data_IF_704967329415
#
_entry.id   IF_704967329415
#
_cell.length_a   1.000
_cell.length_b   1.000
_cell.length_c   1.000
_cell.angle_alpha   90.00
_cell.angle_beta   90.00
_cell.angle_gamma   90.00
#
_symmetry.space_group_name_H-M   'P 1'
#
loop_
_entity.id
_entity.type
_entity.pdbx_description
1 polymer ?
#
# COMPACT_ATOMS: atom_id res chain seq x y z
N UNK A 1 13.37 -21.65 -11.09
CA UNK A 1 13.31 -20.23 -11.62
C UNK A 1 13.72 -19.12 -9.89
N UNK A 2 14.17 -18.29 -10.11
CA UNK A 2 14.93 -17.57 -9.07
C UNK A 2 13.36 -16.48 -8.72
N UNK A 3 12.63 -17.04 -7.57
CA UNK A 3 11.87 -16.16 -6.99
C UNK A 3 12.50 -15.06 -6.25
N UNK A 4 11.25 -13.85 -6.69
CA UNK A 4 11.81 -12.64 -6.00
C UNK A 4 11.74 -12.80 -4.66
N UNK A 5 12.52 -11.08 -3.94
CA UNK A 5 12.45 -11.15 -2.43
C UNK A 5 11.69 -9.85 -2.21
N UNK A 6 10.81 -10.31 -0.97
CA UNK A 6 10.14 -9.45 -1.01
C UNK A 6 9.71 -8.86 0.03
N UNK A 7 10.03 -7.25 0.68
CA UNK A 7 9.94 -6.98 1.87
C UNK A 7 8.70 -6.22 2.18
N UNK A 8 7.40 -6.69 3.27
CA UNK A 8 6.58 -7.06 3.58
C UNK A 8 6.36 -5.30 4.73
N UNK A 9 5.93 -4.73 4.38
CA UNK A 9 6.21 -2.69 5.27
C UNK A 9 5.18 -2.81 5.86
N UNK A 10 5.03 -2.94 7.41
CA UNK A 10 4.11 -2.33 8.24
C UNK A 10 3.98 -1.31 8.50
N UNK A 11 3.56 0.03 8.30
CA UNK A 11 3.53 1.16 8.88
C UNK A 11 2.55 0.65 10.13
N UNK A 12 2.89 1.46 11.39
CA UNK A 12 1.86 1.71 12.48
C UNK A 12 2.01 2.87 13.22
N UNK A 13 0.80 3.01 13.77
CA UNK A 13 0.39 4.38 14.59
C UNK A 13 -0.66 3.94 15.32
N UNK A 14 -0.45 3.55 16.57
CA UNK A 14 -1.80 3.52 17.72
C UNK A 14 -2.42 2.15 17.15
N UNK A 15 -1.82 1.08 16.65
CA UNK A 15 -2.56 -0.14 16.18
C UNK A 15 -2.78 -1.12 16.90
N UNK A 16 -2.31 -1.03 18.36
CA UNK A 16 -2.61 -2.17 19.77
C UNK A 16 -4.04 -3.00 19.40
N UNK A 17 -4.93 -2.35 18.90
CA UNK A 17 -6.46 -3.36 18.47
C UNK A 17 -5.73 -4.25 17.58
N UNK A 18 -4.97 -4.23 16.21
CA UNK A 18 -5.05 -4.94 15.08
C UNK A 18 -3.96 -5.47 15.60
N UNK A 19 -2.84 -5.11 15.45
CA UNK A 19 -1.36 -5.02 15.00
C UNK A 19 -1.23 -6.83 15.10
N UNK A 20 -1.42 -7.33 16.18
CA UNK A 20 -1.10 -9.07 16.51
C UNK A 20 -1.76 -9.79 15.26
N UNK A 21 -3.26 -9.27 14.71
CA UNK A 21 -3.65 -9.66 13.81
C UNK A 21 -2.81 -9.82 12.42
N UNK A 22 -2.54 -8.62 12.13
CA UNK A 22 -1.42 -8.26 10.59
C UNK A 22 -0.03 -9.18 10.92
N UNK A 23 0.35 -8.93 12.26
CA UNK A 23 1.53 -9.81 12.40
C UNK A 23 1.91 -11.13 12.41
N UNK A 24 0.54 -12.03 12.92
CA UNK A 24 0.48 -12.99 12.70
C UNK A 24 0.21 -13.58 11.26
N UNK A 25 -0.38 -13.17 10.48
CA UNK A 25 -0.62 -13.48 9.03
C UNK A 25 0.37 -13.44 8.17
N UNK A 26 1.34 -12.16 8.59
CA UNK A 26 2.70 -12.24 7.99
C UNK A 26 3.71 -13.31 8.33
N UNK A 27 3.62 -13.47 9.82
CA UNK A 27 4.55 -14.76 9.98
C UNK A 27 4.49 -16.51 9.74
N UNK A 28 3.09 -16.60 9.62
CA UNK A 28 2.89 -17.46 8.71
C UNK A 28 2.46 -17.66 7.46
N UNK A 29 3.41 -16.94 6.75
CA UNK A 29 3.14 -16.74 4.86
C UNK A 29 3.87 -18.11 4.66
N UNK A 30 3.13 -19.11 3.84
CA UNK A 30 3.77 -20.02 2.67
C UNK A 30 4.74 -19.73 2.10
N UNK A 31 6.09 -18.58 2.51
CA UNK A 31 6.72 -18.35 0.86
C UNK A 31 8.28 -18.00 2.35
N UNK A 32 9.48 -17.63 1.66
CA UNK A 32 10.31 -18.20 2.56
C UNK A 32 11.53 -16.81 2.34
N UNK A 33 11.09 -16.53 0.91
CA UNK A 33 12.04 -15.28 0.43
C UNK A 33 11.12 -13.58 0.54
N UNK A 34 11.15 -13.74 2.20
CA UNK A 34 10.73 -12.43 2.58
C UNK A 34 11.24 -11.61 4.03
N UNK A 35 11.28 -10.41 3.63
CA UNK A 35 11.53 -9.93 5.41
C UNK A 35 10.29 -9.13 5.64
N UNK A 36 10.18 -8.63 7.15
CA UNK A 36 9.13 -7.93 7.75
C UNK A 36 9.98 -7.05 8.03
N UNK A 37 8.94 -5.97 7.55
CA UNK A 37 9.94 -4.18 8.28
C UNK A 37 8.56 -3.50 9.02
N UNK A 38 9.07 -3.72 10.47
CA UNK A 38 7.53 -2.72 10.56
C UNK A 38 8.04 -1.05 11.59
N UNK A 39 7.38 -0.10 10.96
CA UNK A 39 7.66 0.90 11.22
C UNK A 39 6.32 1.38 12.33
N UNK A 40 6.94 2.19 13.21
CA UNK A 40 6.57 2.70 14.75
C UNK A 40 6.51 4.02 14.31
N UNK A 41 5.52 4.56 14.14
CA UNK A 41 5.43 6.27 13.57
C UNK A 41 4.95 7.04 15.09
N UNK A 42 5.76 7.14 16.01
CA UNK A 42 6.11 7.34 17.39
C UNK A 42 4.29 7.18 18.19
N UNK A 43 4.27 5.74 18.43
CA UNK A 43 2.86 5.20 18.82
C UNK A 43 3.01 5.54 20.24
N UNK A 44 1.71 5.83 21.27
CA UNK A 44 1.81 5.93 22.32
C UNK A 44 1.00 5.09 23.25
N UNK A 45 0.19 3.72 22.18
CA UNK A 45 -0.33 2.81 22.79
C UNK A 45 0.57 1.25 23.36
N UNK A 46 -0.19 0.71 22.98
CA UNK A 46 0.82 -0.92 23.51
C UNK A 46 1.19 -1.23 22.04
N UNK A 47 1.28 -0.67 20.82
CA UNK A 47 1.89 -0.17 20.02
C UNK A 47 3.40 -1.40 20.07
N UNK A 48 4.56 -0.71 20.72
CA UNK A 48 5.85 -0.89 20.41
C UNK A 48 6.11 -2.05 21.46
N UNK A 49 5.48 -2.56 22.12
CA UNK A 49 5.37 -3.67 23.03
C UNK A 49 5.02 -5.03 22.44
N UNK A 50 4.36 -4.96 21.31
CA UNK A 50 3.40 -6.03 20.79
C UNK A 50 4.73 -6.12 19.35
N UNK A 51 5.65 -5.12 19.00
CA UNK A 51 6.45 -4.91 17.94
C UNK A 51 7.80 -5.75 18.58
N UNK A 52 7.79 -5.42 19.68
CA UNK A 52 9.39 -6.03 20.67
C UNK A 52 9.13 -7.62 20.60
N UNK A 53 7.85 -7.53 21.34
CA UNK A 53 7.22 -9.46 21.43
C UNK A 53 7.54 -9.95 20.47
N UNK A 54 7.24 -9.60 19.17
CA UNK A 54 7.34 -10.33 18.16
C UNK A 54 8.80 -10.26 17.31
N UNK A 55 9.55 -9.13 17.32
CA UNK A 55 10.76 -9.15 17.26
C UNK A 55 11.92 -10.36 18.01
N UNK A 56 11.60 -10.21 19.20
CA UNK A 56 12.36 -11.25 20.12
C UNK A 56 11.99 -12.61 19.60
N UNK A 57 10.49 -13.18 19.49
CA UNK A 57 10.15 -14.60 18.73
C UNK A 57 10.70 -14.89 17.61
N UNK A 58 11.02 -13.65 16.76
CA UNK A 58 11.24 -14.19 15.20
C UNK A 58 12.33 -12.98 14.87
N UNK A 59 13.46 -12.99 15.05
CA UNK A 59 14.34 -11.89 15.22
C UNK A 59 14.85 -12.18 13.68
N UNK A 60 15.14 -13.14 13.31
CA UNK A 60 15.85 -13.50 11.70
C UNK A 60 14.34 -12.90 10.43
N UNK A 61 13.28 -12.49 10.56
CA UNK A 61 12.13 -12.03 10.53
C UNK A 61 11.59 -11.04 10.16
N UNK A 62 11.59 -10.43 11.43
CA UNK A 62 11.44 -9.32 11.75
C UNK A 62 12.34 -7.90 12.21
N UNK A 63 12.40 -6.74 11.31
CA UNK A 63 12.98 -5.57 11.31
C UNK A 63 11.65 -4.59 12.19
N UNK A 64 12.58 -3.77 12.83
CA UNK A 64 11.52 -2.73 13.73
C UNK A 64 12.35 -1.49 13.36
N UNK A 65 11.72 -0.22 13.40
CA UNK A 65 12.37 1.09 12.66
C UNK A 65 11.76 2.08 13.41
N UNK A 66 11.84 2.97 14.10
CA UNK A 66 11.36 3.87 14.34
C UNK A 66 11.27 4.87 14.05
N UNK A 67 10.41 5.60 13.27
CA UNK A 67 10.38 6.76 12.92
C UNK A 67 9.48 8.49 13.41
N UNK A 68 9.97 9.47 12.70
CA UNK A 68 9.11 10.12 13.76
C UNK A 68 7.33 10.37 12.98
N UNK A 69 6.69 10.84 13.27
CA UNK A 69 5.56 11.34 12.97
C UNK A 69 5.19 12.24 12.13
N UNK A 70 5.34 13.02 11.48
CA UNK A 70 5.63 14.25 10.58
C UNK A 70 4.59 14.40 9.92
N UNK A 71 3.84 13.56 9.24
CA UNK A 71 2.59 12.98 8.49
C UNK A 71 1.03 13.49 9.17
N UNK A 72 1.24 12.88 10.36
CA UNK A 72 0.24 12.92 11.19
C UNK A 72 -0.52 12.04 10.79
N UNK A 73 -0.18 10.97 11.37
CA UNK A 73 -0.90 9.48 11.17
C UNK A 73 -1.12 9.09 9.98
N UNK A 74 -0.39 8.91 9.11
CA UNK A 74 0.22 9.30 7.33
C UNK A 74 1.16 7.72 7.18
N UNK A 75 1.01 7.16 6.57
CA UNK A 75 2.46 5.98 6.58
C UNK A 75 3.29 6.90 5.58
N UNK A 76 3.56 8.12 5.30
CA UNK A 76 4.64 8.15 4.49
C UNK A 76 5.69 8.68 4.56
N UNK A 77 6.09 8.73 6.15
CA UNK A 77 7.54 8.54 6.54
C UNK A 77 7.75 6.89 6.05
N UNK A 78 7.29 5.98 6.44
CA UNK A 78 7.32 4.49 6.60
C UNK A 78 7.67 4.24 5.25
N UNK A 79 6.87 4.90 3.83
CA UNK A 79 6.57 4.67 2.95
C UNK A 79 7.98 5.07 1.80
N UNK A 80 8.58 6.55 2.37
CA UNK A 80 9.74 7.10 1.62
C UNK A 80 10.54 6.29 2.70
N UNK A 81 11.46 6.40 3.60
CA UNK A 81 11.96 5.23 4.14
C UNK A 81 12.39 4.00 3.99
N UNK A 82 11.23 3.12 3.55
CA UNK A 82 11.16 2.07 2.75
C UNK A 82 12.03 1.68 1.30
N UNK A 83 11.36 2.78 0.78
CA UNK A 83 12.15 2.61 -0.53
C UNK A 83 13.40 3.01 -0.48
N UNK A 84 14.48 4.15 0.52
CA UNK A 84 15.46 4.26 0.22
C UNK A 84 16.52 3.06 1.17
N UNK A 85 15.75 2.52 1.49
CA UNK A 85 16.61 1.71 2.56
C UNK A 85 16.24 0.45 2.61
N UNK A 86 15.07 -0.11 2.14
CA UNK A 86 15.43 -1.51 1.58
C UNK A 86 15.91 -2.10 1.25
N UNK A 87 16.73 -4.04 1.05
CA UNK A 87 17.32 -4.35 0.19
C UNK A 87 16.92 -5.26 -0.99
N UNK A 88 15.70 -5.67 -0.76
CA UNK A 88 14.95 -6.32 -1.49
C UNK A 88 14.60 -5.22 -2.80
N UNK A 89 14.29 -6.23 -3.74
CA UNK A 89 14.05 -5.32 -5.05
C UNK A 89 12.60 -4.98 -4.90
N UNK A 90 11.05 -5.62 -4.45
CA UNK A 90 10.24 -5.94 -4.32
C UNK A 90 9.83 -5.11 -2.72
N UNK A 91 8.70 -4.52 -2.91
CA UNK A 91 8.58 -4.51 -1.53
C UNK A 91 6.42 -3.94 -1.43
N UNK A 92 5.88 -4.85 -0.64
CA UNK A 92 4.30 -3.92 -0.34
C UNK A 92 4.51 -3.42 1.11
N UNK A 93 2.87 -2.90 1.24
CA UNK A 93 2.83 -2.14 2.18
C UNK A 93 1.41 -2.64 2.76
N UNK A 94 1.51 -3.32 3.81
CA UNK A 94 0.48 -4.20 4.67
C UNK A 94 -0.27 -3.04 5.95
N UNK A 95 -1.02 -2.16 5.65
CA UNK A 95 -2.01 -1.64 6.62
C UNK A 95 -1.75 -2.75 8.52
N UNK A 96 -1.41 -1.69 9.11
CA UNK A 96 -1.63 -2.79 10.37
C UNK A 96 -2.66 -2.86 10.81
N UNK A 97 -3.83 -2.60 10.55
CA UNK A 97 -5.28 -3.22 10.33
C UNK A 97 -5.60 -3.75 9.68
N UNK A 98 -4.89 -4.36 8.54
CA UNK A 98 -5.28 -5.35 7.75
C UNK A 98 -4.53 -6.41 8.41
N UNK A 99 -4.91 -7.36 6.92
CA UNK A 99 -4.51 -8.91 7.28
C UNK A 99 -4.49 -9.68 5.77
N UNK A 100 -3.38 -10.77 6.05
CA UNK A 100 -3.63 -11.74 4.38
C UNK A 100 -3.57 -12.64 4.85
N UNK A 101 -3.89 -13.95 3.52
CA UNK A 101 -3.93 -15.21 3.79
C UNK A 101 -2.29 -16.02 3.82
N UNK A 102 -2.01 -16.83 4.40
CA UNK A 102 -0.99 -17.13 4.16
C UNK A 102 -0.61 -17.79 3.07
N UNK A 103 -1.16 -18.14 1.57
CA UNK A 103 -0.32 -17.84 0.61
C UNK A 103 -0.24 -16.36 -0.26
N UNK A 104 -0.12 -15.67 0.25
CA UNK A 104 -0.42 -13.96 -0.17
C UNK A 104 0.94 -14.16 -1.08
N UNK A 105 1.96 -13.90 -0.31
CA UNK A 105 3.39 -13.34 -0.95
C UNK A 105 3.83 -14.83 -1.90
N UNK A 106 3.69 -15.60 -1.49
CA UNK A 106 3.84 -16.85 -2.82
C UNK A 106 3.14 -16.88 -3.91
N UNK A 107 1.77 -16.37 -4.09
CA UNK A 107 0.82 -15.61 -4.95
C UNK A 107 1.83 -14.63 -5.83
N UNK A 108 2.32 -13.76 -4.75
CA UNK A 108 2.52 -12.45 -5.66
C UNK A 108 3.77 -13.19 -6.47
N UNK A 109 4.71 -13.83 -5.35
CA UNK A 109 5.74 -14.27 -6.22
C UNK A 109 5.70 -14.75 -7.70
N UNK A 110 4.84 -16.21 -7.50
CA UNK A 110 3.92 -16.77 -8.45
C UNK A 110 3.88 -15.92 -9.62
N UNK A 111 3.24 -14.46 -9.64
CA UNK A 111 2.83 -13.45 -10.89
C UNK A 111 3.69 -12.90 -11.27
N UNK A 112 4.87 -12.49 -10.27
CA UNK A 112 5.85 -11.54 -10.02
C UNK A 112 7.03 -12.09 -11.03
N UNK A 113 7.53 -13.76 -10.59
CA UNK A 113 8.91 -13.84 -10.83
C UNK A 113 9.15 -14.42 -12.65
N UNK A 114 7.90 -14.81 -12.90
CA UNK A 114 8.28 -15.41 -14.80
C UNK A 114 8.31 -13.81 -15.70
N UNK A 115 7.88 -12.80 -15.04
CA UNK A 115 7.66 -11.23 -15.62
C UNK A 115 8.72 -10.29 -15.17
N UNK A 116 9.41 -10.37 -13.74
CA UNK A 116 9.90 -9.27 -13.10
C UNK A 116 10.67 -8.15 -14.05
N UNK A 117 10.86 -8.60 -15.30
CA UNK A 117 11.37 -7.35 -15.96
C UNK A 117 10.63 -6.19 -16.71
N UNK A 118 9.11 -6.92 -16.45
CA UNK A 118 7.95 -6.20 -17.73
C UNK A 118 7.40 -6.04 -15.94
N UNK A 119 7.40 -6.21 -14.86
CA UNK A 119 6.05 -6.31 -13.68
C UNK A 119 7.06 -5.20 -13.07
N UNK A 120 6.96 -4.21 -12.67
CA UNK A 120 7.29 -3.19 -12.04
C UNK A 120 6.61 -2.75 -11.50
N UNK A 121 5.35 -2.43 -11.07
CA UNK A 121 4.13 -2.30 -10.29
C UNK A 121 3.04 -3.60 -10.59
N UNK A 122 2.60 -3.69 -9.27
CA UNK A 122 1.55 -5.13 -9.69
C UNK A 122 0.06 -4.55 -8.75
N UNK A 123 -1.16 -4.93 -8.56
CA UNK A 123 -2.09 -4.55 -8.06
C UNK A 123 -3.10 -5.76 -8.07
N UNK A 124 -3.42 -6.00 -6.69
CA UNK A 124 -4.36 -7.37 -7.07
C UNK A 124 -5.80 -6.93 -6.30
N UNK A 125 -6.83 -7.88 -6.61
CA UNK A 125 -7.85 -7.42 -5.88
C UNK A 125 -7.79 -7.52 -4.52
N UNK A 126 -8.88 -7.08 -3.83
CA UNK A 126 -8.67 -7.00 -2.00
C UNK A 126 -9.97 -7.33 -2.01
N UNK A 127 -10.07 -8.36 -0.87
CA UNK A 127 -11.48 -8.36 0.13
C UNK A 127 -11.58 -7.89 1.14
N UNK A 128 -12.93 -6.77 0.80
CA UNK A 128 -13.42 -6.32 2.00
C UNK A 128 -14.40 -6.92 3.00
N UNK A 129 -13.47 -6.62 4.32
CA UNK A 129 -13.91 -7.69 5.84
C UNK A 129 -14.80 -6.75 6.61
N UNK A 130 -15.58 -7.12 7.44
CA UNK A 130 -16.22 -6.52 8.68
C UNK A 130 -16.32 -7.42 9.56
N UNK A 131 -15.99 -7.48 10.61
CA UNK A 131 -15.26 -8.07 11.83
C UNK A 131 -14.70 -9.64 11.06
N UNK A 132 -14.74 -10.98 11.03
CA UNK A 132 -14.79 -11.96 9.90
C UNK A 132 -15.69 -12.04 8.59
N UNK A 133 -16.23 -11.30 8.51
CA UNK A 133 -16.96 -11.64 7.09
C UNK A 133 -16.90 -10.82 6.09
N UNK A 134 -16.65 -11.47 5.35
CA UNK A 134 -15.91 -10.79 3.77
C UNK A 134 -17.45 -10.37 3.26
N UNK A 135 -17.56 -9.23 2.88
CA UNK A 135 -18.52 -8.14 2.10
C UNK A 135 -18.49 -8.05 0.87
N UNK A 136 -17.48 -7.80 0.27
CA UNK A 136 -16.93 -7.83 -0.95
C UNK A 136 -15.90 -8.07 -1.37
N UNK A 137 -15.56 -8.50 -3.05
CA UNK A 137 -14.06 -8.54 -3.29
C UNK A 137 -14.12 -7.50 -4.35
N UNK A 138 -13.05 -6.18 -3.91
CA UNK A 138 -12.86 -5.55 -5.26
C UNK A 138 -11.66 -6.01 -6.11
N UNK A 139 -11.99 -5.56 -7.57
CA UNK A 139 -11.19 -6.38 -8.45
C UNK A 139 -11.01 -5.05 -9.36
N UNK A 140 -9.73 -4.32 -9.40
CA UNK A 140 -9.52 -3.12 -10.93
C UNK A 140 -9.33 -3.82 -12.32
N UNK A 141 -9.75 -3.89 -13.53
CA UNK A 141 -9.49 -4.33 -15.21
C UNK A 141 -8.97 -3.22 -16.06
N UNK A 142 -8.08 -3.11 -16.33
CA UNK A 142 -7.64 -2.48 -17.64
C UNK A 142 -6.63 -2.89 -18.41
N UNK A 143 -6.56 -2.65 -19.53
CA UNK A 143 -5.78 -3.43 -20.48
C UNK A 143 -4.42 -3.03 -20.81
N UNK A 144 -3.82 -1.51 -20.78
CA UNK A 144 -3.11 -0.41 -20.96
C UNK A 144 -3.08 1.01 -20.05
N UNK A 145 -1.82 1.26 -20.35
CA UNK A 145 -2.13 2.60 -19.48
C UNK A 145 -3.22 4.02 -20.29
N UNK A 146 -3.31 3.31 -21.47
CA UNK A 146 -4.61 4.38 -22.19
C UNK A 146 -5.96 4.53 -21.34
N UNK A 147 -6.32 3.30 -20.86
CA UNK A 147 -7.01 2.57 -20.26
C UNK A 147 -7.29 2.92 -19.19
N UNK A 148 -6.22 2.77 -18.25
CA UNK A 148 -5.89 3.55 -16.87
C UNK A 148 -6.12 4.99 -16.89
N UNK A 149 -5.61 5.88 -17.20
CA UNK A 149 -5.58 7.08 -17.72
C UNK A 149 -7.20 7.59 -17.25
N UNK A 150 -8.35 6.80 -18.70
CA UNK A 150 -9.10 7.28 -18.56
C UNK A 150 -10.12 6.78 -17.78
N UNK A 151 -9.65 6.23 -16.99
CA UNK A 151 -10.55 5.67 -15.37
C UNK A 151 -10.01 5.99 -14.50
N UNK A 152 -9.01 7.14 -14.54
CA UNK A 152 -7.95 8.11 -13.40
C UNK A 152 -9.22 9.65 -13.65
N UNK A 153 -9.95 9.29 -14.60
CA UNK A 153 -10.73 10.52 -14.80
C UNK A 153 -12.05 10.35 -14.17
N UNK A 154 -12.29 9.21 -13.54
CA UNK A 154 -13.89 8.90 -12.49
C UNK A 154 -13.64 8.59 -11.17
N UNK A 155 -12.28 8.13 -10.76
CA UNK A 155 -11.83 7.30 -9.62
C UNK A 155 -10.49 7.15 -9.67
N UNK A 156 -9.98 6.56 -8.51
CA UNK A 156 -8.76 5.71 -8.03
C UNK A 156 -8.91 4.14 -9.04
N UNK A 157 -8.31 3.85 -10.05
CA UNK A 157 -8.51 2.40 -10.41
C UNK A 157 -7.51 1.74 -9.49
N UNK A 158 -7.14 1.82 -8.80
CA UNK A 158 -6.22 0.71 -7.78
C UNK A 158 -6.38 0.83 -6.35
N UNK A 159 -6.46 -0.44 -6.16
CA UNK A 159 -6.73 -1.07 -4.81
C UNK A 159 -5.10 -0.86 -4.30
N UNK A 160 -4.82 0.21 -3.44
CA UNK A 160 -3.63 0.73 -3.02
C UNK A 160 -3.20 -0.20 -1.96
N UNK A 161 -3.66 -0.93 -0.60
CA UNK A 161 -3.77 -1.54 -0.11
C UNK A 161 -2.72 -3.22 -0.47
N UNK A 162 -3.18 -3.63 -1.66
CA UNK A 162 -2.77 -4.80 -2.22
C UNK A 162 -1.26 -4.35 -3.43
N UNK A 163 -0.98 -3.27 -3.47
CA UNK A 163 0.20 -3.15 -4.29
C UNK A 163 2.04 -3.78 -3.80
N UNK A 164 2.17 -3.70 -5.22
CA UNK A 164 3.53 -4.28 -4.56
C UNK A 164 4.59 -3.56 -5.86
N UNK A 165 5.55 -3.32 -5.31
CA UNK A 165 6.09 -2.03 -5.52
C UNK A 165 7.86 -2.11 -6.20
N UNK A 166 8.42 -2.56 -7.30
CA UNK A 166 9.16 -2.64 -7.84
C UNK A 166 10.56 -1.28 -6.87
N UNK A 167 11.66 -1.07 -6.20
CA UNK A 167 12.35 0.22 -5.84
C UNK A 167 12.43 0.95 -6.82
N UNK A 168 12.65 0.71 -8.53
CA UNK A 168 13.37 1.08 -9.24
C UNK A 168 12.12 2.33 -9.70
N UNK A 169 10.90 2.03 -9.36
CA UNK A 169 9.71 3.00 -9.46
C UNK A 169 9.85 4.24 -8.67
N UNK A 170 10.16 3.72 -7.82
CA UNK A 170 10.23 5.34 -6.73
C UNK A 170 9.72 6.55 -6.92
N UNK A 171 11.10 7.04 -8.08
CA UNK A 171 11.13 8.20 -8.25
C UNK A 171 10.28 8.58 -8.72
N UNK A 172 9.00 8.50 -9.28
CA UNK A 172 8.12 8.35 -10.14
C UNK A 172 6.58 8.24 -9.11
N UNK A 173 6.89 7.35 -7.78
CA UNK A 173 6.02 7.42 -6.47
C UNK A 173 5.68 9.00 -5.88
N UNK A 174 5.45 10.16 -6.50
CA UNK A 174 5.29 11.49 -5.64
C UNK A 174 4.42 12.00 -6.09
N UNK A 175 3.48 12.51 -5.59
CA UNK A 175 2.48 13.47 -5.35
C UNK A 175 2.78 14.52 -6.67
N UNK A 176 1.99 14.72 -7.68
CA UNK A 176 2.18 16.26 -8.63
C UNK A 176 1.42 16.93 -8.20
N UNK A 177 0.09 16.73 -8.56
CA UNK A 177 -1.27 17.81 -9.05
C UNK A 177 -1.12 17.81 -7.12
N UNK A 178 -1.19 16.69 -6.67
CA UNK A 178 -1.32 17.00 -4.93
C UNK A 178 -0.42 18.38 -4.50
N UNK A 179 -1.00 19.51 -3.60
CA UNK A 179 -0.50 20.28 -2.82
C UNK A 179 0.70 19.95 -2.01
N UNK A 180 1.82 19.99 -2.05
CA UNK A 180 3.20 19.60 -1.01
C UNK A 180 2.81 20.72 0.29
N UNK A 181 2.53 21.64 0.14
CA UNK A 181 1.53 22.51 1.21
C UNK A 181 0.74 21.92 2.19
N UNK A 182 0.38 20.83 1.91
CA UNK A 182 -0.89 20.63 3.04
C UNK A 182 -0.12 19.17 3.55
N UNK A 183 0.56 19.45 4.49
CA UNK A 183 1.04 18.30 5.14
C UNK A 183 0.26 18.11 6.14
N UNK A 184 -0.92 18.78 6.80
CA UNK A 184 -1.91 18.61 7.77
C UNK A 184 -3.03 17.27 7.17
N UNK A 185 -3.32 17.65 6.11
CA UNK A 185 -4.57 17.08 5.69
C UNK A 185 -4.20 15.83 4.32
N UNK A 186 -4.11 14.54 4.90
CA UNK A 186 -3.64 12.99 4.01
C UNK A 186 -5.06 13.33 2.81
N UNK A 187 -4.96 13.51 1.73
CA UNK A 187 -5.58 13.14 1.07
C UNK A 187 -5.54 12.67 -0.34
N UNK A 188 -5.82 11.49 -0.74
CA UNK A 188 -5.69 10.95 -1.71
C UNK A 188 -4.35 11.03 -2.70
N UNK A 189 -3.31 11.23 -2.11
CA UNK A 189 -1.85 11.07 -2.38
C UNK A 189 -1.40 9.96 -3.36
N UNK A 190 -2.05 8.85 -2.65
CA UNK A 190 -1.35 7.92 -3.56
C UNK A 190 -2.16 7.56 -5.03
N UNK A 191 -3.43 8.14 -5.35
CA UNK A 191 -4.21 8.99 -6.53
C UNK A 191 -3.35 9.21 -7.17
N UNK A 192 -2.81 10.35 -6.90
CA UNK A 192 -1.98 11.20 -7.37
C UNK A 192 -0.84 10.38 -8.08
N UNK A 193 0.08 9.96 -6.86
CA UNK A 193 1.60 9.05 -7.05
C UNK A 193 1.09 8.03 -8.69
N UNK A 194 -0.01 7.34 -8.54
CA UNK A 194 -0.15 6.58 -9.58
C UNK A 194 -0.74 7.01 -10.67
N UNK A 195 -1.35 8.14 -10.65
CA UNK A 195 -0.88 9.01 -11.98
C UNK A 195 0.02 9.26 -12.28
N UNK A 196 0.89 9.82 -11.92
CA UNK A 196 2.42 10.32 -12.02
C UNK A 196 3.06 8.77 -12.62
N UNK A 197 2.91 7.54 -12.19
CA UNK A 197 3.38 6.47 -12.51
C UNK A 197 3.07 6.19 -14.29
N UNK A 198 1.95 6.30 -14.36
CA UNK A 198 1.19 6.20 -15.63
C UNK A 198 1.75 7.50 -16.40
N UNK A 199 1.52 8.50 -15.98
CA UNK A 199 2.59 9.52 -16.92
C UNK A 199 3.96 9.48 -17.19
N UNK A 200 4.67 8.53 -16.37
CA UNK A 200 5.78 8.24 -16.67
C UNK A 200 5.89 6.59 -17.10
N UNK A 201 5.08 6.18 -18.11
CA UNK A 201 5.05 4.94 -18.74
C UNK A 201 4.71 3.50 -17.88
N UNK A 202 4.84 3.95 -16.17
CA UNK A 202 4.71 2.57 -15.53
C UNK A 202 3.51 1.89 -15.72
N UNK A 203 3.63 1.00 -16.22
CA UNK A 203 2.20 0.13 -16.19
C UNK A 203 1.99 -0.34 -14.85
N UNK A 204 0.79 -0.41 -14.24
CA UNK A 204 0.60 -0.76 -12.61
C UNK A 204 -0.14 -2.09 -13.47
N UNK A 205 -0.20 -3.22 -13.08
CA UNK A 205 -0.29 -4.75 -13.00
C UNK A 205 -1.49 -4.96 -12.79
N UNK A 206 -2.65 -4.83 -13.18
CA UNK A 206 -3.92 -5.49 -12.66
C UNK A 206 -4.43 -6.77 -12.89
N UNK A 207 -3.86 -7.53 -11.69
CA UNK A 207 -4.16 -8.98 -11.39
C UNK A 207 -5.55 -8.91 -11.12
N UNK A 208 -6.62 -10.17 -12.09
CA UNK A 208 -7.92 -10.21 -12.27
C UNK A 208 -8.54 -10.53 -10.60
N UNK A 209 -7.76 -10.91 -10.05
CA UNK A 209 -8.51 -11.67 -8.73
C UNK A 209 -7.65 -11.17 -7.85
N UNK A 210 -8.68 -11.35 -6.53
CA UNK A 210 -7.72 -11.44 -5.32
C UNK A 210 -7.23 -12.40 -4.78
N UNK A 211 -5.81 -12.59 -4.19
CA UNK A 211 -4.53 -13.25 -3.98
C UNK A 211 -4.70 -13.22 -2.19
N UNK A 212 -5.27 -13.03 -1.46
CA UNK A 212 -5.71 -12.99 -0.31
C UNK A 212 -5.42 -11.57 0.76
N UNK A 213 -5.58 -10.35 -0.14
CA UNK A 213 -5.59 -9.35 1.12
C UNK A 213 -6.64 -8.79 1.37
N UNK A 214 -7.11 -9.00 2.57
CA UNK A 214 -8.13 -8.30 3.72
C UNK A 214 -8.06 -7.23 3.95
N UNK A 215 -8.94 -6.53 3.54
CA UNK A 215 -9.29 -5.04 4.19
C UNK A 215 -9.85 -5.17 5.23
N UNK A 216 -9.71 -4.69 6.34
CA UNK A 216 -10.53 -4.92 7.64
C UNK A 216 -11.29 -3.06 7.63
N UNK A 217 -12.72 -3.61 7.23
CA UNK A 217 -13.67 -2.25 8.33
C UNK A 217 -13.45 -2.23 9.13
N UNK A 218 -13.45 -1.09 10.03
CA UNK A 218 -13.35 -0.23 10.99
C UNK A 218 -13.38 1.11 11.26
N UNK A 219 -14.60 1.61 12.41
CA UNK A 219 -14.62 3.25 12.93
C UNK A 219 -13.55 4.11 12.69
N UNK A 220 -12.45 3.50 13.53
CA UNK A 220 -10.75 4.12 13.34
C UNK A 220 -10.42 4.26 12.41
N UNK A 221 -9.98 3.65 11.22
CA UNK A 221 -9.89 3.71 10.13
C UNK A 221 -9.44 5.58 9.24
N UNK A 222 -8.49 5.44 9.01
CA UNK A 222 -8.03 7.10 8.61
C UNK A 222 -8.56 7.40 6.99
N UNK A 223 -8.94 6.59 6.65
CA UNK A 223 -10.39 6.69 5.16
C UNK A 223 -11.52 7.51 5.48
N UNK A 224 -11.63 7.18 7.06
CA UNK A 224 -13.14 7.89 6.95
C UNK A 224 -12.71 9.62 7.66
N UNK A 225 -11.63 9.73 8.39
CA UNK A 225 -11.54 10.84 8.55
C UNK A 225 -11.46 11.52 7.02
N UNK A 226 -10.51 11.26 6.17
CA UNK A 226 -10.51 11.95 4.93
C UNK A 226 -11.51 11.82 4.18
N UNK A 227 -12.27 10.92 4.19
CA UNK A 227 -14.16 11.00 3.52
C UNK A 227 -14.41 12.12 4.30
N UNK A 228 -14.95 12.46 5.70
CA UNK A 228 -15.29 13.53 6.52
C UNK A 228 -14.91 14.88 5.62
N UNK A 229 -13.80 14.71 5.47
CA UNK A 229 -13.31 16.33 5.45
C UNK A 229 -13.32 16.83 3.97
N UNK A 230 -13.68 16.03 3.35
CA UNK A 230 -14.21 15.85 1.53
C UNK A 230 -15.02 17.16 1.62
N UNK A 231 -15.87 17.48 2.74
CA UNK A 231 -16.74 18.51 2.71
C UNK A 231 -16.11 19.95 2.06
N UNK A 232 -14.72 20.35 2.35
CA UNK A 232 -13.40 21.31 2.44
C UNK A 232 -12.83 21.21 1.35
N UNK A 233 -12.47 20.50 0.86
CA UNK A 233 -11.10 20.00 -0.22
C UNK A 233 -11.58 18.67 -0.99
N UNK A 234 -12.49 18.89 -2.37
CA UNK A 234 -12.44 17.55 -3.40
C UNK A 234 -11.23 17.27 -3.83
N UNK A 235 -10.38 16.68 -3.33
CA UNK A 235 -8.73 15.97 -3.64
C UNK A 235 -9.25 15.24 -5.26
N UNK A 236 -10.04 14.61 -4.87
CA UNK A 236 -9.94 13.45 -6.26
C UNK A 236 -10.68 14.51 -7.23
N UNK A 237 -11.15 15.30 -6.96
CA UNK A 237 -11.28 16.42 -8.17
C UNK A 237 -10.29 17.10 -8.88
N UNK A 238 -9.74 17.80 -7.96
CA UNK A 238 -8.32 18.26 -7.87
C UNK A 238 -7.26 17.23 -9.08
N UNK A 239 -7.03 16.12 -8.61
CA UNK A 239 -6.17 15.57 -8.87
C UNK A 239 -6.59 15.06 -10.79
N UNK A 240 -7.88 14.92 -10.71
CA UNK A 240 -8.61 14.47 -12.23
C UNK A 240 -8.78 15.79 -12.92
N UNK A 241 -8.17 16.86 -12.26
CA UNK A 241 -8.73 17.98 -13.15
C UNK A 241 -7.46 18.41 -13.80
N UNK A 242 -6.20 18.34 -12.56
CA UNK A 242 -4.65 18.32 -13.13
C UNK A 242 -4.74 17.42 -14.46
N UNK A 243 -4.83 16.35 -14.03
CA UNK A 243 -4.16 15.58 -15.32
C UNK A 243 -4.87 14.98 -16.22
N UNK A 244 -6.45 15.45 -16.28
CA UNK A 244 -7.44 15.17 -17.33
C UNK A 244 -6.82 16.77 -18.39
N UNK A 245 -6.61 17.49 -17.86
CA UNK A 245 -5.49 18.99 -18.44
C UNK A 245 -4.03 18.47 -19.18
N UNK A 246 -3.78 17.75 -18.52
CA UNK A 246 -2.24 16.90 -18.67
C UNK A 246 -2.38 16.06 -20.08
N UNK A 247 -3.16 15.24 -19.33
CA UNK A 247 -3.36 14.11 -20.67
C UNK A 247 -4.26 14.31 -21.66
N UNK A 248 -5.01 15.49 -21.47
CA UNK A 248 -5.87 16.41 -22.86
C UNK A 248 -6.87 14.88 -22.69
N UNK A 249 -7.12 14.47 -21.68
CA UNK A 249 -8.36 13.52 -21.34
C UNK A 249 -9.68 14.05 -21.28
N UNK A 250 -10.56 14.25 -21.69
CA UNK A 250 -11.88 14.54 -21.41
C UNK A 250 -13.11 13.59 -20.37
#
# INVERSE_FOLDING_TARGET
MNNIEISAIVPCYNSEKHLERCLKSLINQEYDNYKIVAYDNESTDSTPEILMSYKEKYPDKISIIDIPNIYRNSYREAFEHAFENVETDYLTFIASDDYVSKEYLKSISEIISPRKETIKCLQTGISIMLDDFEQATQVYQYKNIEEFKRLCMQRSPVNTPSVVYHKEIYRYLKPVAHLDNRKELNGAEDYDMFCNLADNGVFIYPFPKSVGYYYQLHEEQCTWAVHSEKHIFDYDLMIQEYWGHRWQVQ
#
